data_IF_986597943614
#
_entry.id   IF_986597943614
#
_cell.length_a   1.000
_cell.length_b   1.000
_cell.length_c   1.000
_cell.angle_alpha   90.00
_cell.angle_beta   90.00
_cell.angle_gamma   90.00
#
_symmetry.space_group_name_H-M   'P 1'
#
loop_
_entity.id
_entity.type
_entity.pdbx_description
1 polymer ?
#
# COMPACT_ATOMS: atom_id res chain seq x y z
N UNK A 1 17.91 -3.26 -29.59
CA UNK A 1 17.31 -3.80 -28.63
C UNK A 1 15.56 -2.94 -28.82
N UNK A 2 14.91 -3.75 -29.55
CA UNK A 2 13.57 -3.06 -30.03
C UNK A 2 12.41 -2.79 -28.73
N UNK A 3 12.24 -1.34 -28.43
CA UNK A 3 11.05 -1.02 -27.68
C UNK A 3 10.17 -1.01 -28.56
N UNK A 4 9.59 -2.22 -28.14
CA UNK A 4 8.03 -2.33 -28.07
C UNK A 4 7.17 -1.51 -27.65
N UNK A 5 6.31 -0.32 -28.57
CA UNK A 5 5.62 0.52 -27.82
C UNK A 5 4.70 -0.29 -27.59
N UNK A 6 4.44 -0.38 -26.01
CA UNK A 6 3.06 -0.95 -25.86
C UNK A 6 2.11 0.54 -25.99
N UNK A 7 1.12 0.17 -26.55
CA UNK A 7 0.01 1.22 -26.76
C UNK A 7 -0.51 1.00 -25.51
N UNK A 8 -0.28 2.04 -24.51
CA UNK A 8 -1.08 2.45 -23.15
C UNK A 8 -2.85 2.75 -23.95
N UNK A 9 -3.92 2.58 -23.41
CA UNK A 9 -4.97 2.93 -24.25
C UNK A 9 -5.63 3.03 -22.93
N UNK A 10 -6.37 4.40 -23.32
CA UNK A 10 -7.32 4.70 -21.97
C UNK A 10 -6.22 5.99 -21.25
N UNK A 11 -6.56 7.37 -21.72
CA UNK A 11 -6.24 8.35 -21.24
C UNK A 11 -7.88 8.93 -21.29
N UNK A 12 -8.49 8.58 -20.62
CA UNK A 12 -9.63 8.94 -19.83
C UNK A 12 -10.00 10.02 -18.55
N UNK A 13 -9.62 11.30 -18.59
CA UNK A 13 -9.66 11.71 -17.33
C UNK A 13 -11.11 12.42 -16.81
N UNK A 14 -11.93 10.82 -16.30
CA UNK A 14 -12.94 11.15 -15.79
C UNK A 14 -12.65 10.72 -14.47
N UNK A 15 -13.62 11.83 -13.64
CA UNK A 15 -13.17 12.06 -12.29
C UNK A 15 -14.44 10.72 -11.69
N UNK A 16 -13.55 9.51 -11.46
CA UNK A 16 -14.29 8.71 -10.35
C UNK A 16 -13.33 7.33 -9.92
N UNK A 17 -12.45 7.84 -8.74
CA UNK A 17 -12.26 7.31 -8.00
C UNK A 17 -11.71 5.32 -8.11
N UNK A 18 -11.20 5.26 -9.22
CA UNK A 18 -10.51 4.11 -9.21
C UNK A 18 -9.20 3.71 -10.28
N UNK A 19 -8.23 4.24 -9.57
CA UNK A 19 -6.68 3.66 -10.38
C UNK A 19 -7.20 2.11 -10.88
N UNK A 20 -7.21 2.27 -12.34
CA UNK A 20 -7.02 0.44 -12.78
C UNK A 20 -5.61 -0.13 -11.86
N UNK A 21 -6.65 -0.95 -11.91
CA UNK A 21 -5.63 -1.99 -11.09
C UNK A 21 -4.19 -1.86 -11.54
N UNK A 22 -3.32 -2.39 -11.07
CA UNK A 22 -2.15 -2.96 -11.72
C UNK A 22 -1.94 -4.38 -12.95
N UNK A 23 -2.99 -4.51 -12.68
CA UNK A 23 -3.46 -6.34 -13.29
C UNK A 23 -4.68 -5.89 -14.16
N UNK A 24 -5.43 -4.79 -14.76
CA UNK A 24 -6.86 -4.25 -15.49
C UNK A 24 -5.56 -3.99 -16.63
N UNK A 25 -4.87 -2.84 -16.20
CA UNK A 25 -4.53 -2.27 -17.42
C UNK A 25 -3.17 -1.84 -17.45
N UNK A 26 -2.23 -1.66 -18.52
CA UNK A 26 -0.72 -0.91 -17.89
C UNK A 26 -0.96 0.30 -17.37
N UNK A 27 0.13 0.58 -16.60
CA UNK A 27 0.32 1.59 -16.02
C UNK A 27 0.91 2.77 -16.56
N UNK A 28 0.84 4.59 -16.59
CA UNK A 28 1.20 5.13 -17.11
C UNK A 28 2.73 5.58 -16.00
N UNK A 29 3.60 6.50 -16.57
CA UNK A 29 4.56 6.55 -16.05
C UNK A 29 4.45 7.40 -14.88
N UNK A 30 3.73 8.15 -14.71
CA UNK A 30 3.07 8.88 -12.91
C UNK A 30 2.23 8.07 -12.08
N UNK A 31 1.40 7.05 -12.69
CA UNK A 31 1.29 6.18 -11.73
C UNK A 31 2.11 5.31 -11.07
N UNK A 32 3.45 4.86 -12.04
CA UNK A 32 4.38 4.12 -11.76
C UNK A 32 5.54 5.04 -10.65
N UNK A 33 5.55 6.11 -11.11
CA UNK A 33 6.42 7.09 -10.44
C UNK A 33 5.68 7.09 -8.78
N UNK A 34 4.79 6.98 -8.77
CA UNK A 34 3.65 7.33 -7.53
C UNK A 34 4.01 6.03 -6.53
N UNK A 35 3.80 4.74 -7.28
CA UNK A 35 3.66 3.22 -6.77
C UNK A 35 4.80 2.81 -6.19
N UNK A 36 6.15 3.39 -7.20
CA UNK A 36 7.37 2.39 -6.85
C UNK A 36 7.76 2.57 -5.21
N UNK A 37 7.71 4.10 -4.77
CA UNK A 37 8.04 4.47 -3.34
C UNK A 37 7.63 3.81 -2.88
N UNK A 38 6.46 3.14 -2.95
CA UNK A 38 5.04 2.29 -1.83
C UNK A 38 6.05 1.25 -1.57
N UNK A 39 5.77 0.53 -3.17
CA UNK A 39 6.55 -0.99 -3.28
C UNK A 39 8.03 -0.96 -2.54
N UNK A 40 8.71 0.26 -2.90
CA UNK A 40 10.03 0.08 -2.31
C UNK A 40 10.43 -0.30 -0.73
N UNK A 41 9.65 0.67 0.00
CA UNK A 41 9.58 0.36 1.45
C UNK A 41 8.82 -0.66 1.85
N UNK A 42 7.82 -1.46 0.99
CA UNK A 42 7.43 -2.94 1.60
C UNK A 42 8.59 -3.85 0.46
N UNK A 43 9.60 -3.72 0.01
CA UNK A 43 10.22 -4.33 -0.80
C UNK A 43 11.55 -5.22 0.65
N UNK A 44 11.49 -4.71 2.29
CA UNK A 44 12.22 -4.94 2.80
C UNK A 44 11.54 -5.70 4.07
N UNK A 45 12.21 -6.70 4.34
CA UNK A 45 11.67 -7.94 5.46
C UNK A 45 11.83 -7.18 6.74
N UNK A 46 12.69 -6.16 6.98
CA UNK A 46 12.63 -5.70 8.23
C UNK A 46 11.09 -4.41 8.07
N UNK A 47 11.27 -3.74 7.26
CA UNK A 47 10.09 -3.18 7.11
C UNK A 47 8.54 -3.43 7.25
N UNK A 48 8.55 -5.10 6.43
CA UNK A 48 7.35 -5.30 6.60
C UNK A 48 7.00 -6.39 7.55
N UNK A 49 7.70 -6.67 8.66
CA UNK A 49 7.68 -7.02 10.17
C UNK A 49 7.26 -6.20 10.61
N UNK A 50 7.97 -4.66 10.90
CA UNK A 50 7.74 -3.48 11.52
C UNK A 50 6.36 -3.31 11.11
N UNK A 51 5.88 -3.13 9.59
CA UNK A 51 4.51 -2.66 9.69
C UNK A 51 3.56 -3.39 10.23
N UNK A 52 3.64 -4.57 10.14
CA UNK A 52 3.18 -6.00 10.29
C UNK A 52 2.56 -5.91 11.72
N UNK A 53 3.91 -5.49 12.85
CA UNK A 53 3.62 -5.08 14.24
C UNK A 53 2.79 -4.10 14.37
N UNK A 54 3.25 -3.03 13.90
CA UNK A 54 2.55 -1.66 14.08
C UNK A 54 0.66 -2.13 14.00
N UNK A 55 0.78 -2.40 12.72
CA UNK A 55 -0.81 -2.98 11.90
C UNK A 55 -1.91 -3.86 12.97
N UNK A 56 -0.88 -4.91 13.59
CA UNK A 56 -1.92 -6.26 14.90
C UNK A 56 -1.80 -5.45 16.36
N UNK A 57 -1.32 -3.78 16.22
CA UNK A 57 -0.55 -3.25 17.98
C UNK A 57 -2.02 -3.00 17.95
N UNK A 58 -2.73 -3.49 20.13
CA UNK A 58 -3.73 -3.40 20.28
C UNK A 58 -3.93 -2.00 20.28
N UNK A 59 -4.97 -1.44 20.22
CA UNK A 59 -4.94 -0.30 20.31
C UNK A 59 -4.47 0.95 18.95
N UNK A 60 -4.48 0.59 17.99
CA UNK A 60 -4.45 1.09 16.80
C UNK A 60 -2.97 1.38 17.08
N UNK A 61 -2.04 1.98 17.99
CA UNK A 61 -1.01 1.94 17.76
C UNK A 61 0.87 1.44 18.57
N UNK A 62 1.31 1.56 18.44
CA UNK A 62 2.50 0.94 19.03
C UNK A 62 3.78 1.79 19.61
N UNK A 63 4.24 1.41 20.87
CA UNK A 63 5.78 2.37 21.28
C UNK A 63 6.72 1.97 20.39
N UNK A 64 7.71 2.76 20.27
CA UNK A 64 9.07 2.85 19.69
C UNK A 64 10.09 1.16 20.43
N UNK A 65 9.73 1.30 21.62
CA UNK A 65 9.92 0.68 22.36
C UNK A 65 9.60 -0.71 22.96
N UNK A 66 8.41 -0.97 22.12
CA UNK A 66 7.93 -2.49 22.07
C UNK A 66 8.36 -3.26 20.88
N UNK A 67 8.98 -2.17 20.07
CA UNK A 67 8.90 -2.73 18.25
C UNK A 67 10.79 -2.84 18.44
N UNK A 68 11.48 -2.09 19.55
CA UNK A 68 12.93 -2.60 18.76
C UNK A 68 13.53 -4.11 19.83
N UNK A 69 12.75 -4.56 20.61
CA UNK A 69 13.73 -5.98 20.94
C UNK A 69 13.33 -7.27 20.01
N UNK A 70 12.42 -6.73 19.09
CA UNK A 70 12.00 -7.98 18.33
C UNK A 70 12.73 -8.07 17.19
N UNK A 71 14.02 -7.55 17.14
CA UNK A 71 15.28 -7.31 16.18
C UNK A 71 16.09 -7.50 16.98
N UNK A 72 17.26 -8.25 15.83
CA UNK A 72 18.78 -7.74 16.73
C UNK A 72 19.50 -6.62 15.28
N UNK A 73 19.03 -5.90 15.76
CA UNK A 73 19.13 -4.46 14.83
C UNK A 73 19.48 -3.18 16.01
N UNK A 74 20.39 -2.64 15.51
CA UNK A 74 20.56 -0.96 16.34
C UNK A 74 19.34 -0.29 16.67
N UNK A 75 19.11 0.37 17.03
CA UNK A 75 18.32 1.58 17.45
C UNK A 75 18.11 2.36 16.47
N UNK A 76 19.28 2.47 16.06
CA UNK A 76 19.49 4.11 14.88
C UNK A 76 19.31 3.50 13.87
N UNK A 77 19.24 1.76 13.20
CA UNK A 77 18.94 1.05 12.15
C UNK A 77 17.31 1.09 11.91
N UNK A 78 17.03 1.02 13.16
CA UNK A 78 15.53 0.49 13.04
C UNK A 78 14.79 2.18 12.92
N UNK A 79 15.07 2.98 13.71
CA UNK A 79 14.97 4.38 13.34
C UNK A 79 14.83 5.17 12.07
N UNK A 80 15.80 4.39 11.34
CA UNK A 80 15.52 4.61 9.58
C UNK A 80 14.41 3.79 8.74
N UNK A 81 14.77 2.67 9.48
CA UNK A 81 13.65 1.16 8.71
C UNK A 81 12.27 2.49 8.67
N UNK A 82 11.98 2.91 9.99
CA UNK A 82 10.72 3.55 10.77
C UNK A 82 10.03 4.58 9.84
N UNK A 83 11.47 5.91 10.02
CA UNK A 83 11.70 6.83 8.77
C UNK A 83 10.89 6.91 7.07
N UNK A 84 11.46 5.45 6.96
CA UNK A 84 11.27 4.94 5.29
C UNK A 84 9.70 4.64 5.17
N UNK A 85 9.47 4.01 5.92
CA UNK A 85 7.85 3.75 6.13
C UNK A 85 7.10 4.96 6.57
N UNK A 86 7.45 5.96 7.43
CA UNK A 86 6.91 7.18 7.33
C UNK A 86 6.41 8.18 6.31
N UNK A 87 8.37 8.14 5.00
CA UNK A 87 8.34 9.17 4.12
C UNK A 87 7.66 8.29 3.07
N UNK A 88 7.13 6.88 2.69
CA UNK A 88 5.93 6.23 1.97
C UNK A 88 4.41 6.24 2.36
N UNK A 89 4.21 6.99 3.55
CA UNK A 89 2.84 7.29 3.79
C UNK A 89 2.06 6.06 4.33
N UNK A 90 2.95 5.18 4.34
CA UNK A 90 2.44 4.05 4.89
C UNK A 90 2.08 3.84 6.82
N UNK A 91 2.84 4.27 7.64
CA UNK A 91 2.71 4.50 8.66
C UNK A 91 2.69 5.89 9.49
N UNK A 92 2.03 6.72 10.02
CA UNK A 92 2.60 8.04 11.27
C UNK A 92 3.11 7.67 12.22
N UNK A 93 3.89 9.24 13.22
CA UNK A 93 4.03 9.29 14.34
C UNK A 93 3.47 10.11 15.15
N UNK A 94 3.06 9.66 16.30
CA UNK A 94 3.20 10.48 17.80
C UNK A 94 4.33 10.51 18.66
N UNK A 95 4.51 11.62 19.05
CA UNK A 95 5.59 12.09 19.96
C UNK A 95 4.71 12.15 21.05
N UNK A 96 4.73 11.76 22.58
CA UNK A 96 4.01 11.32 23.84
C UNK A 96 5.08 11.80 24.90
N UNK A 97 5.89 13.20 25.26
CA UNK A 97 6.89 12.96 26.26
C UNK A 97 7.70 12.23 25.73
N UNK A 98 8.97 11.95 26.16
CA UNK A 98 10.06 11.12 26.08
C UNK A 98 9.59 10.15 24.77
N UNK A 99 8.57 9.43 24.52
CA UNK A 99 8.14 8.33 23.82
C UNK A 99 7.53 8.54 22.54
N UNK A 100 7.79 7.70 21.71
CA UNK A 100 7.36 7.91 19.77
C UNK A 100 6.40 6.37 19.58
N UNK A 101 4.91 6.86 19.76
CA UNK A 101 4.27 5.96 18.99
C UNK A 101 3.76 5.88 17.55
N UNK A 102 3.48 4.88 16.89
CA UNK A 102 3.40 4.75 15.52
C UNK A 102 2.47 4.10 15.22
N UNK A 103 1.38 4.80 14.13
CA UNK A 103 0.54 3.87 13.33
C UNK A 103 0.20 3.93 12.53
N UNK A 104 -0.53 2.81 12.03
CA UNK A 104 -0.28 2.85 10.39
C UNK A 104 -1.73 3.90 10.30
N UNK A 105 -1.14 3.60 8.66
CA UNK A 105 -2.50 4.84 7.69
C UNK A 105 -2.87 4.09 7.08
N UNK A 106 -4.56 3.57 7.02
CA UNK A 106 -5.14 2.51 6.66
C UNK A 106 -5.22 3.19 4.79
N UNK A 107 -5.64 4.10 4.76
CA UNK A 107 -5.70 4.82 3.10
C UNK A 107 -4.97 4.65 2.65
N UNK A 108 -3.51 4.39 3.01
CA UNK A 108 -1.90 4.46 1.69
C UNK A 108 -2.22 2.55 1.55
N UNK A 109 -2.53 1.81 2.69
CA UNK A 109 -2.72 0.09 2.70
C UNK A 109 -3.98 0.13 1.56
N UNK A 110 -4.60 -0.06 2.07
CA UNK A 110 -6.10 -0.10 0.93
C UNK A 110 -5.91 0.44 -0.29
N UNK A 111 -5.31 1.26 -0.87
CA UNK A 111 -4.80 2.02 -2.07
C UNK A 111 -4.16 0.89 -2.67
N UNK A 112 -2.84 0.30 -1.99
CA UNK A 112 -1.55 -0.58 -2.44
C UNK A 112 -2.91 -2.31 -2.55
N UNK A 113 -3.65 -2.51 -1.65
CA UNK A 113 -4.08 -3.24 -1.99
C UNK A 113 -5.74 -3.47 -3.43
N UNK A 114 -5.96 -2.32 -3.17
CA UNK A 114 -6.94 -1.82 -4.56
C UNK A 114 -6.17 -2.32 -5.84
N UNK A 115 -4.85 -1.45 -5.86
CA UNK A 115 -3.84 -1.93 -7.15
C UNK A 115 -3.36 -3.12 -7.73
N UNK A 116 -3.32 -4.21 -6.18
CA UNK A 116 -3.15 -5.57 -6.71
C UNK A 116 -4.30 -5.88 -6.72
N UNK A 117 -5.42 -5.83 -6.37
CA UNK A 117 -6.66 -6.76 -6.95
C UNK A 117 -6.39 -7.37 -7.89
N UNK A 118 -7.01 -8.28 -8.39
CA UNK A 118 -7.77 -9.24 -9.43
C UNK A 118 -9.02 -8.72 -9.79
N UNK A 119 -9.14 -7.98 -10.73
CA UNK A 119 -10.69 -7.81 -11.04
C UNK A 119 -11.44 -9.07 -11.02
N UNK A 120 -12.20 -9.39 -10.11
CA UNK A 120 -13.26 -10.30 -10.71
C UNK A 120 -14.29 -10.64 -11.85
N UNK A 121 -13.93 -12.06 -12.36
CA UNK A 121 -14.54 -12.03 -13.36
C UNK A 121 -16.40 -11.73 -13.67
N UNK A 122 -16.30 -10.85 -14.81
CA UNK A 122 -17.47 -10.69 -14.48
C UNK A 122 -18.53 -11.80 -15.04
N UNK A 123 -18.56 -12.62 -14.19
CA UNK A 123 -19.87 -14.02 -14.97
C UNK A 123 -21.20 -13.51 -15.51
N UNK A 124 -20.78 -13.32 -16.70
CA UNK A 124 -21.41 -13.07 -18.29
C UNK A 124 -22.48 -14.37 -17.66
N UNK A 125 -23.69 -14.31 -17.09
CA UNK A 125 -25.10 -15.38 -16.85
C UNK A 125 -26.00 -14.86 -15.72
N UNK A 126 -26.02 -13.74 -15.12
CA UNK A 126 -27.32 -13.27 -14.28
C UNK A 126 -28.19 -11.98 -14.94
N UNK A 127 -28.98 -12.51 -16.21
CA UNK A 127 -30.00 -12.31 -16.76
C UNK A 127 -30.89 -12.80 -15.33
N UNK A 128 -31.86 -11.47 -14.70
CA UNK A 128 -33.28 -12.18 -14.07
C UNK A 128 -34.04 -12.89 -14.93
N UNK A 129 -34.41 -13.95 -14.91
CA UNK A 129 -35.28 -14.52 -15.19
C UNK A 129 -37.10 -13.98 -14.64
N UNK A 130 -37.02 -13.48 -14.89
CA UNK A 130 -38.28 -12.23 -14.30
C UNK A 130 -39.21 -11.60 -14.88
N UNK A 131 -39.46 -11.63 -15.71
CA UNK A 131 -40.91 -10.96 -16.78
C UNK A 131 -41.66 -11.87 -17.36
N UNK A 132 -42.35 -12.99 -17.02
CA UNK A 132 -43.69 -13.26 -17.56
C UNK A 132 -44.83 -12.27 -17.25
N UNK A 133 -45.05 -11.44 -17.95
CA UNK A 133 -46.90 -11.09 -18.26
C UNK A 133 -46.98 -10.44 -19.67
#
# INVERSE_FOLDING_TARGET
MSKQELRVLGQDDGADGCCPGLLSAPLDEGQAAELAPLFKALGDPVRLRLLSMIASGAGGEVCVCDLTPAFDLSQPTISHHLKLLRQAGLIDSERRGTWVYYRLVPETTDRLAGVLTRPAPLEPGSVPLGAAE
#
